data_IF_993670297507
#
_entry.id   IF_993670297507
#
_cell.length_a   1.000
_cell.length_b   1.000
_cell.length_c   1.000
_cell.angle_alpha   90.00
_cell.angle_beta   90.00
_cell.angle_gamma   90.00
#
_symmetry.space_group_name_H-M   'P 1'
#
loop_
_entity.id
_entity.type
_entity.pdbx_description
1 polymer ?
#
# COMPACT_ATOMS: atom_id res chain seq x y z
N UNK A 1 -1.02 -12.20 10.70
CA UNK A 1 -1.48 -11.03 9.93
C UNK A 1 -2.30 -10.49 10.91
N UNK A 2 -2.00 -9.01 10.79
CA UNK A 2 -3.07 -8.17 12.21
C UNK A 2 -4.16 -7.62 11.46
N UNK A 3 -5.47 -7.67 12.20
CA UNK A 3 -6.62 -6.71 11.55
C UNK A 3 -6.55 -5.76 11.90
N UNK A 4 -7.18 -4.65 11.09
CA UNK A 4 -7.15 -3.15 11.09
C UNK A 4 -8.81 -2.95 11.90
N UNK A 5 -9.43 -2.47 13.19
CA UNK A 5 -10.57 -2.68 13.44
C UNK A 5 -11.10 -1.12 13.06
N UNK A 6 -11.01 -0.34 12.04
CA UNK A 6 -11.37 1.01 12.15
C UNK A 6 -12.22 1.22 10.79
N UNK A 7 -11.68 0.34 9.91
CA UNK A 7 -12.76 0.75 8.68
C UNK A 7 -13.56 -0.50 8.45
N UNK A 8 -13.45 -1.00 9.02
CA UNK A 8 -14.35 -3.04 8.78
C UNK A 8 -15.78 -2.60 8.76
N UNK A 9 -16.28 -1.08 9.62
CA UNK A 9 -17.59 -1.58 9.93
C UNK A 9 -18.56 -0.03 8.81
N UNK A 10 -17.65 0.44 8.16
CA UNK A 10 -18.09 1.39 7.39
C UNK A 10 -18.19 1.27 6.18
N UNK A 11 -17.24 0.15 5.90
CA UNK A 11 -16.94 0.07 4.05
C UNK A 11 -17.84 -1.19 3.81
N UNK A 12 -17.79 -1.99 4.81
CA UNK A 12 -17.49 -3.65 4.19
C UNK A 12 -15.93 -4.07 3.47
N UNK A 13 -14.73 -3.08 4.54
CA UNK A 13 -13.73 -3.30 3.87
C UNK A 13 -12.74 -3.88 5.23
N UNK A 14 -12.16 -4.81 4.77
CA UNK A 14 -11.40 -5.80 6.14
C UNK A 14 -9.81 -5.19 5.42
N UNK A 15 -8.91 -4.72 6.22
CA UNK A 15 -7.44 -4.03 6.01
C UNK A 15 -6.76 -5.04 6.66
N UNK A 16 -5.99 -5.49 6.19
CA UNK A 16 -4.98 -6.96 6.49
C UNK A 16 -3.11 -6.13 6.41
N UNK A 17 -2.70 -6.43 7.43
CA UNK A 17 -1.15 -6.47 7.13
C UNK A 17 -0.27 -7.52 7.40
N UNK A 18 0.93 -8.03 6.53
CA UNK A 18 1.52 -8.69 6.65
C UNK A 18 2.70 -8.28 7.38
N UNK A 19 3.40 -9.34 8.28
CA UNK A 19 4.80 -8.83 8.36
C UNK A 19 5.68 -8.84 7.26
N UNK A 20 6.89 -7.68 7.18
CA UNK A 20 7.44 -7.32 6.28
C UNK A 20 8.52 -9.31 5.75
N UNK A 21 8.61 -9.94 6.58
CA UNK A 21 9.01 -11.41 5.98
C UNK A 21 8.47 -12.72 5.19
N UNK A 22 6.93 -11.72 4.99
CA UNK A 22 6.10 -13.21 4.11
C UNK A 22 6.41 -12.68 2.75
N UNK A 23 7.43 -13.69 2.57
CA UNK A 23 7.93 -13.49 0.80
C UNK A 23 6.83 -14.00 -0.04
N UNK A 24 5.92 -15.14 0.54
CA UNK A 24 5.19 -15.32 -0.31
C UNK A 24 3.41 -14.91 -0.44
N UNK A 25 3.14 -15.59 -1.75
CA UNK A 25 1.65 -14.22 -1.35
C UNK A 25 0.58 -15.52 -0.29
N UNK A 26 0.13 -14.75 0.49
CA UNK A 26 -0.82 -15.29 1.19
C UNK A 26 -2.25 -15.94 0.66
N UNK A 27 -2.75 -16.85 0.43
CA UNK A 27 -3.94 -17.13 0.48
C UNK A 27 -5.08 -16.58 0.97
N UNK A 28 -5.57 -14.98 0.95
CA UNK A 28 -6.13 -14.39 1.24
C UNK A 28 -7.63 -15.04 1.29
N UNK A 29 -8.13 -15.79 0.47
CA UNK A 29 -9.68 -16.34 0.44
C UNK A 29 -9.38 -17.86 1.73
N UNK A 30 -8.31 -18.58 1.45
CA UNK A 30 -8.43 -19.60 2.91
C UNK A 30 -8.26 -18.46 4.21
N UNK A 31 -7.57 -17.52 4.36
CA UNK A 31 -7.88 -17.11 5.64
C UNK A 31 -8.89 -16.43 5.91
N UNK A 32 -10.07 -15.68 5.09
CA UNK A 32 -11.33 -15.16 5.58
C UNK A 32 -12.07 -16.94 5.24
N UNK A 33 -12.08 -17.63 4.71
CA UNK A 33 -12.36 -18.72 4.64
C UNK A 33 -12.59 -19.88 6.52
N UNK A 34 -11.07 -19.60 6.98
CA UNK A 34 -10.73 -19.78 8.75
C UNK A 34 -11.54 -18.81 9.55
N UNK A 35 -11.12 -17.55 8.63
CA UNK A 35 -11.78 -16.18 9.84
C UNK A 35 -12.87 -15.61 9.35
N UNK A 36 -14.19 -16.37 9.21
CA UNK A 36 -15.31 -15.59 8.72
C UNK A 36 -15.57 -14.19 9.33
N UNK A 37 -15.26 -13.38 8.30
CA UNK A 37 -16.25 -11.35 8.71
C UNK A 37 -17.59 -11.46 8.10
N UNK A 38 -18.24 -10.97 8.99
CA UNK A 38 -19.69 -10.61 8.51
C UNK A 38 -19.86 -9.53 7.83
N UNK A 39 -20.81 -9.20 6.59
CA UNK A 39 -20.58 -8.21 5.82
C UNK A 39 -19.28 -7.26 5.26
N UNK A 40 -18.18 -8.06 5.35
CA UNK A 40 -16.78 -7.93 4.43
C UNK A 40 -17.25 -8.19 2.88
N UNK A 41 -16.40 -7.28 2.11
CA UNK A 41 -16.88 -7.14 0.72
C UNK A 41 -15.54 -7.17 -0.09
N UNK A 42 -14.48 -5.95 0.78
CA UNK A 42 -13.23 -6.00 0.19
C UNK A 42 -12.45 -6.62 1.26
N UNK A 43 -11.46 -7.45 0.96
CA UNK A 43 -10.42 -7.67 1.99
C UNK A 43 -8.98 -7.17 1.07
N UNK A 44 -8.38 -6.21 1.77
CA UNK A 44 -7.11 -6.31 1.21
C UNK A 44 -5.37 -5.75 2.18
N UNK A 45 -4.49 -6.47 1.39
CA UNK A 45 -3.42 -7.30 2.06
C UNK A 45 -2.19 -5.87 1.74
N UNK A 46 -1.89 -5.43 2.86
CA UNK A 46 -0.66 -4.54 2.78
C UNK A 46 0.82 -4.94 3.10
N UNK A 47 1.59 -4.23 3.12
CA UNK A 47 3.09 -4.20 3.45
C UNK A 47 2.82 -3.96 5.69
N UNK A 48 3.46 -4.61 5.98
CA UNK A 48 3.61 -4.22 7.34
C UNK A 48 3.91 -2.66 8.00
N UNK A 49 4.69 -2.20 7.02
CA UNK A 49 5.07 -0.83 7.42
C UNK A 49 3.66 0.23 7.03
N UNK A 50 2.92 -0.03 6.37
CA UNK A 50 1.65 0.74 5.82
C UNK A 50 0.36 0.68 7.12
N UNK A 51 0.75 -0.13 7.93
CA UNK A 51 -0.46 0.22 9.26
C UNK A 51 -0.05 1.76 9.84
N UNK A 52 0.89 2.66 9.57
CA UNK A 52 0.84 3.76 10.32
C UNK A 52 0.65 5.02 9.09
N UNK A 53 0.25 4.24 8.08
CA UNK A 53 -0.62 5.47 6.81
C UNK A 53 -1.76 5.83 6.85
N UNK A 54 -2.11 6.95 6.72
CA UNK A 54 -3.21 7.63 6.06
C UNK A 54 -4.60 6.50 5.11
N UNK A 55 -5.98 6.47 5.07
CA UNK A 55 -6.68 6.11 4.23
C UNK A 55 -6.60 6.56 3.17
N UNK A 56 -5.95 7.75 2.82
CA UNK A 56 -5.80 8.18 0.90
C UNK A 56 -4.32 7.57 0.81
N UNK A 57 -3.69 7.34 1.64
CA UNK A 57 -2.41 6.77 1.38
C UNK A 57 -2.53 5.18 1.13
N UNK A 58 -2.88 4.62 1.83
CA UNK A 58 -3.98 3.09 1.42
C UNK A 58 -4.20 3.04 0.22
N UNK A 59 -4.97 3.72 -0.07
CA UNK A 59 -5.64 3.82 -1.50
C UNK A 59 -4.90 4.17 -2.75
N UNK A 60 -4.31 4.90 -2.32
CA UNK A 60 -2.92 5.15 -3.71
C UNK A 60 -2.26 3.88 -3.70
N UNK A 61 -1.62 3.09 -2.18
CA UNK A 61 -0.64 2.20 -2.25
C UNK A 61 -1.71 1.37 -3.05
N UNK A 62 -2.81 0.27 -2.87
CA UNK A 62 -3.94 -0.29 -3.19
C UNK A 62 -3.70 -0.03 -5.20
N UNK A 63 -4.02 1.08 -5.31
CA UNK A 63 -4.01 1.15 -6.62
C UNK A 63 -2.46 0.98 -7.29
N UNK A 64 -1.51 1.71 -6.98
CA UNK A 64 -0.22 1.53 -7.65
C UNK A 64 0.23 -0.05 -7.17
N UNK A 65 0.00 -0.51 -6.73
CA UNK A 65 0.57 -2.37 -6.65
C UNK A 65 -0.22 -3.18 -7.07
N UNK A 66 -1.35 -2.98 -7.49
CA UNK A 66 -1.85 -4.06 -7.79
C UNK A 66 -2.28 -4.25 -9.05
N UNK A 67 -1.72 -4.88 -9.60
CA UNK A 67 -2.41 -5.66 -10.94
C UNK A 67 -3.43 -6.68 -10.93
N UNK A 68 -4.86 -6.15 -11.38
CA UNK A 68 -6.09 -7.04 -11.72
C UNK A 68 -5.88 -8.08 -11.68
N UNK A 69 -4.83 -9.18 -12.71
CA UNK A 69 -4.91 -10.36 -13.27
C UNK A 69 -4.00 -11.14 -12.42
N UNK A 70 -3.08 -10.43 -11.44
CA UNK A 70 -2.00 -11.29 -10.73
C UNK A 70 -2.69 -11.24 -9.23
N UNK A 71 -3.23 -9.63 -8.78
CA UNK A 71 -3.39 -9.60 -7.44
C UNK A 71 -4.87 -9.40 -6.60
N UNK A 72 -5.72 -9.92 -7.79
CA UNK A 72 -7.26 -9.58 -7.71
C UNK A 72 -7.90 -10.86 -7.78
N UNK A 73 -8.82 -11.34 -6.48
CA UNK A 73 -9.62 -12.18 -6.57
C UNK A 73 -10.80 -12.64 -5.96
N UNK A 74 -11.87 -13.05 -6.34
CA UNK A 74 -13.54 -12.73 -6.15
C UNK A 74 -13.54 -13.70 -5.83
N UNK A 75 -13.55 -14.02 -4.17
CA UNK A 75 -14.24 -16.04 -3.89
C UNK A 75 -15.55 -15.58 -2.70
N UNK A 76 -16.49 -15.80 -3.17
CA UNK A 76 -17.68 -16.33 -2.31
C UNK A 76 -18.13 -14.77 -1.41
N UNK A 77 -18.13 -13.82 -3.07
CA UNK A 77 -18.41 -12.55 -3.36
C UNK A 77 -17.66 -11.35 -1.97
N UNK A 78 -16.54 -11.71 -1.73
CA UNK A 78 -15.47 -11.19 -1.24
C UNK A 78 -14.14 -10.83 -2.49
N UNK A 79 -13.73 -9.61 -2.59
CA UNK A 79 -12.94 -8.96 -3.43
C UNK A 79 -11.44 -9.51 -2.55
N UNK A 80 -11.07 -10.14 -2.88
CA UNK A 80 -9.54 -10.00 -1.99
C UNK A 80 -8.46 -9.30 -2.99
N UNK A 81 -7.65 -8.54 -2.20
CA UNK A 81 -6.61 -8.18 -2.96
C UNK A 81 -5.36 -7.96 -2.81
N UNK A 82 -4.01 -8.03 -3.24
CA UNK A 82 -2.75 -8.25 -2.48
C UNK A 82 -2.21 -6.84 -3.12
N UNK A 83 -2.09 -5.69 -2.28
CA UNK A 83 -1.46 -4.55 -2.68
C UNK A 83 0.15 -4.59 -1.95
N UNK A 84 0.43 -5.55 -1.26
CA UNK A 84 1.71 -5.54 -1.04
C UNK A 84 2.74 -5.25 -1.78
N UNK A 85 4.12 -4.48 -1.81
CA UNK A 85 5.20 -4.78 -2.68
C UNK A 85 5.89 -5.48 -3.43
N UNK A 86 5.93 -5.39 -4.55
CA UNK A 86 6.22 -6.84 -5.35
C UNK A 86 8.01 -7.14 -5.33
N UNK A 87 8.21 -7.55 -4.52
CA UNK A 87 9.49 -7.90 -4.83
C UNK A 87 10.14 -8.48 -5.53
N UNK A 88 11.82 -8.17 -6.59
CA UNK A 88 11.73 -8.93 -7.73
C UNK A 88 12.34 -10.38 -7.04
N UNK A 89 12.28 -11.17 -7.81
CA UNK A 89 12.91 -12.42 -7.77
C UNK A 89 11.44 -13.55 -6.75
N UNK A 90 10.70 -13.41 -6.02
CA UNK A 90 9.78 -13.67 -5.74
C UNK A 90 9.22 -14.45 -6.58
N UNK A 91 8.23 -15.81 -6.25
CA UNK A 91 7.80 -16.40 -7.21
C UNK A 91 6.07 -15.71 -7.25
N UNK A 92 5.72 -15.24 -9.02
CA UNK A 92 4.62 -15.16 -9.01
C UNK A 92 4.51 -13.34 -9.17
N UNK A 93 6.62 -12.76 -8.78
CA UNK A 93 5.94 -11.49 -8.79
C UNK A 93 6.55 -10.96 -9.75
N UNK A 94 6.47 -9.85 -10.64
CA UNK A 94 7.22 -9.41 -12.03
C UNK A 94 8.55 -9.13 -11.51
N UNK A 95 9.24 -9.39 -12.70
CA UNK A 95 10.60 -9.20 -12.68
C UNK A 95 11.95 -7.61 -12.61
N UNK A 96 10.57 -6.92 -13.04
CA UNK A 96 10.70 -5.96 -12.30
C UNK A 96 9.27 -5.03 -11.63
N UNK A 97 9.57 -4.08 -10.62
CA UNK A 97 8.23 -3.36 -10.34
C UNK A 97 8.89 -1.99 -10.28
N UNK A 98 8.03 -1.14 -10.78
CA UNK A 98 8.29 0.28 -10.05
C UNK A 98 8.40 0.71 -8.90
N UNK A 99 9.82 1.31 -8.83
CA UNK A 99 9.70 2.26 -7.47
C UNK A 99 8.82 3.14 -6.99
N UNK A 100 8.79 3.57 -5.90
CA UNK A 100 7.82 4.80 -5.63
C UNK A 100 8.19 6.05 -6.08
N UNK A 101 8.01 6.73 -6.83
CA UNK A 101 8.40 7.92 -7.36
C UNK A 101 8.46 9.16 -6.38
N UNK A 102 9.74 9.38 -5.42
CA UNK A 102 10.13 10.56 -4.82
C UNK A 102 11.16 11.42 -5.31
N UNK A 103 11.17 12.67 -4.96
CA UNK A 103 12.00 13.43 -5.21
C UNK A 103 13.33 13.45 -4.43
N UNK A 104 14.57 13.83 -4.87
CA UNK A 104 15.46 14.13 -4.27
C UNK A 104 15.92 14.87 -3.49
N UNK A 105 16.41 14.78 -2.42
CA UNK A 105 16.54 15.56 -1.28
C UNK A 105 17.10 17.24 -1.95
N UNK A 106 18.17 17.22 -2.66
CA UNK A 106 18.50 18.35 -2.94
C UNK A 106 17.74 18.92 -3.93
N UNK A 107 16.27 18.53 -4.33
CA UNK A 107 15.67 19.09 -5.41
C UNK A 107 14.66 19.44 -4.17
N UNK A 108 14.06 18.82 -3.45
CA UNK A 108 13.55 19.47 -2.56
C UNK A 108 13.91 20.40 -1.71
N UNK A 109 15.19 21.00 -1.24
CA UNK A 109 15.38 21.88 -0.76
C UNK A 109 15.82 23.32 -1.82
N UNK A 110 16.35 22.67 -2.84
CA UNK A 110 16.16 24.14 -3.98
C UNK A 110 14.99 24.46 -4.05
N UNK A 111 13.67 23.60 -3.87
CA UNK A 111 12.22 24.05 -4.42
C UNK A 111 11.79 25.01 -2.82
N UNK A 112 12.15 24.56 -1.90
CA UNK A 112 12.17 25.06 -0.21
C UNK A 112 12.39 26.31 0.14
N UNK A 113 13.74 26.21 -0.55
CA UNK A 113 14.53 27.84 -0.58
C UNK A 113 13.78 28.70 -1.30
N UNK A 114 13.24 28.36 -1.75
CA UNK A 114 12.89 29.43 -3.68
C UNK A 114 11.06 29.23 -3.05
N UNK A 115 10.26 28.68 -2.06
CA UNK A 115 9.14 28.50 -2.01
C UNK A 115 8.19 29.85 -2.45
N UNK A 116 8.85 30.66 -1.65
CA UNK A 116 8.10 32.21 -1.46
C UNK A 116 8.12 32.73 -3.23
N UNK A 117 9.22 32.38 -3.75
CA UNK A 117 8.79 32.75 -5.43
C UNK A 117 8.10 32.34 -6.36
N UNK A 118 7.52 31.34 -5.91
CA UNK A 118 6.61 30.73 -6.58
C UNK A 118 5.35 30.82 -6.46
N UNK A 119 4.57 31.67 -5.14
CA UNK A 119 3.62 32.50 -4.87
C UNK A 119 2.49 31.27 -4.43
N UNK A 120 2.89 30.49 -3.88
CA UNK A 120 1.70 29.15 -3.87
C UNK A 120 1.33 29.35 -2.53
N UNK A 121 1.41 30.27 -1.34
CA UNK A 121 1.26 30.47 -0.22
C UNK A 121 2.46 29.77 0.52
N UNK A 122 1.76 29.49 2.14
CA UNK A 122 2.13 28.96 3.32
C UNK A 122 2.89 27.65 2.94
N UNK A 123 4.43 27.49 2.72
CA UNK A 123 5.15 26.34 2.81
C UNK A 123 4.62 24.90 3.19
N UNK A 124 4.39 24.48 2.06
CA UNK A 124 3.76 22.51 2.63
C UNK A 124 5.20 21.82 2.75
N UNK A 125 5.24 20.79 3.42
CA UNK A 125 6.34 19.68 3.91
C UNK A 125 6.50 18.94 2.62
N UNK A 126 7.02 18.41 1.62
CA UNK A 126 7.68 17.67 0.45
C UNK A 126 6.89 16.28 1.19
N UNK A 127 5.82 15.44 0.58
CA UNK A 127 5.57 14.36 0.88
C UNK A 127 6.76 13.27 0.89
N UNK A 128 7.57 13.69 -0.71
CA UNK A 128 8.69 12.55 -0.99
C UNK A 128 10.05 12.36 0.79
N UNK A 129 10.11 12.77 1.76
CA UNK A 129 10.84 12.89 2.77
C UNK A 129 10.01 11.79 3.35
N UNK A 130 8.48 12.09 3.23
CA UNK A 130 8.01 10.34 4.05
C UNK A 130 7.75 9.08 3.29
N UNK A 131 7.69 9.78 2.21
CA UNK A 131 7.54 8.05 1.22
C UNK A 131 8.64 7.67 0.71
N UNK A 132 10.12 8.38 0.99
CA UNK A 132 11.50 7.87 0.90
C UNK A 132 11.57 6.28 1.51
N UNK A 133 10.90 6.02 3.00
CA UNK A 133 10.99 5.07 3.47
C UNK A 133 10.59 3.67 3.03
N UNK A 134 9.71 3.99 1.36
CA UNK A 134 9.14 2.87 0.80
C UNK A 134 9.69 2.58 -0.33
N UNK A 135 11.17 3.03 -0.66
CA UNK A 135 11.88 2.72 -1.77
C UNK A 135 12.32 1.45 -1.49
N UNK A 136 12.01 0.79 -2.68
CA UNK A 136 12.88 -0.89 -2.50
C UNK A 136 14.57 -0.57 -3.06
N UNK A 137 14.91 -1.23 -2.08
CA UNK A 137 16.83 -0.89 -2.43
C UNK A 137 17.03 -1.88 -3.78
N UNK A 138 17.86 -1.65 -4.60
CA UNK A 138 18.30 -2.05 -5.53
C UNK A 138 18.96 -3.62 -5.38
#
# INVERSE_FOLDING_TARGET
VEVADGLAGKWGALLLFADDAVEQKPDLAAFLARNPCRGIRYAVLFDGHARTMRPDELLWLAAANTDPRRDVECRDGVLCVDARSKRPGIAGNPSRFPNVVTSLPEVVRKVDERWAEYGLGERLESPSDRYRALLLSD
#
